data_IF_831358902790
#
_entry.id   IF_831358902790
#
_cell.length_a   1.000
_cell.length_b   1.000
_cell.length_c   1.000
_cell.angle_alpha   90.00
_cell.angle_beta   90.00
_cell.angle_gamma   90.00
#
_symmetry.space_group_name_H-M   'P 1'
#
loop_
_entity.id
_entity.type
_entity.pdbx_description
1 polymer ?
#
# COMPACT_ATOMS: atom_id res chain seq x y z
N UNK A 1 0.34 -12.12 -14.61
CA UNK A 1 1.05 -13.14 -14.09
C UNK A 1 1.40 -12.73 -12.91
N UNK A 2 1.93 -13.19 -11.98
CA UNK A 2 2.41 -12.72 -10.61
C UNK A 2 3.80 -13.90 -10.64
N UNK A 3 4.86 -13.50 -10.67
CA UNK A 3 6.18 -14.04 -10.25
C UNK A 3 5.69 -15.31 -8.86
N UNK A 4 6.50 -16.32 -8.84
CA UNK A 4 6.53 -17.12 -7.29
C UNK A 4 7.17 -16.13 -6.28
N UNK A 5 7.87 -15.33 -6.70
CA UNK A 5 8.86 -14.51 -5.37
C UNK A 5 8.14 -13.26 -4.98
N UNK A 6 7.22 -12.37 -5.76
CA UNK A 6 6.05 -11.93 -5.22
C UNK A 6 5.18 -12.47 -4.39
N UNK A 7 4.42 -13.69 -4.99
CA UNK A 7 3.67 -14.30 -3.99
C UNK A 7 4.52 -15.08 -2.37
N UNK A 8 5.68 -15.47 -2.50
CA UNK A 8 6.29 -15.78 -1.20
C UNK A 8 6.64 -14.14 -0.90
N UNK A 9 6.59 -13.24 -1.12
CA UNK A 9 7.31 -11.66 -0.30
C UNK A 9 5.69 -11.65 0.23
N UNK A 10 4.89 -11.87 -0.62
CA UNK A 10 3.54 -11.03 0.32
C UNK A 10 3.16 -12.19 1.18
N UNK A 11 3.14 -13.34 1.23
CA UNK A 11 3.06 -14.94 1.97
C UNK A 11 4.00 -13.87 3.13
N UNK A 12 5.46 -13.98 3.54
CA UNK A 12 6.05 -13.68 4.46
C UNK A 12 5.41 -12.68 5.00
N UNK A 13 5.24 -11.84 4.20
CA UNK A 13 4.86 -9.94 4.98
C UNK A 13 3.90 -10.47 5.81
N UNK A 14 2.76 -11.07 5.16
CA UNK A 14 1.35 -11.21 6.13
C UNK A 14 1.56 -12.86 7.07
N UNK A 15 2.64 -13.67 7.28
CA UNK A 15 3.15 -14.29 8.08
C UNK A 15 3.91 -13.56 9.54
N UNK A 16 4.66 -13.20 9.08
CA UNK A 16 5.82 -11.69 10.12
C UNK A 16 4.59 -10.75 10.72
N UNK A 17 3.84 -10.58 9.75
CA UNK A 17 2.44 -9.22 10.37
C UNK A 17 1.29 -10.19 11.42
N UNK A 18 1.44 -11.50 11.12
CA UNK A 18 0.40 -12.26 11.88
C UNK A 18 0.71 -13.19 13.33
N UNK A 19 2.58 -13.14 13.50
CA UNK A 19 3.18 -13.39 14.37
C UNK A 19 2.67 -12.15 15.69
N UNK A 20 2.92 -11.03 15.00
CA UNK A 20 2.62 -10.16 16.15
C UNK A 20 0.62 -10.27 16.91
N UNK A 21 0.33 -11.48 16.40
CA UNK A 21 -1.01 -11.42 16.82
C UNK A 21 -2.21 -10.57 16.85
N UNK A 22 -1.91 -9.72 16.00
CA UNK A 22 -2.63 -8.44 16.17
C UNK A 22 -2.82 -8.06 14.69
N UNK A 23 -2.87 -8.17 13.47
CA UNK A 23 -3.38 -8.49 12.16
C UNK A 23 -4.80 -8.63 12.06
N UNK A 24 -5.75 -8.74 11.54
CA UNK A 24 -6.57 -8.93 11.05
C UNK A 24 -6.68 -10.12 9.89
N UNK A 25 -5.64 -10.62 9.52
CA UNK A 25 -5.87 -11.09 8.30
C UNK A 25 -4.50 -12.14 8.56
N UNK A 26 -4.52 -13.32 8.48
CA UNK A 26 -3.19 -14.58 8.42
C UNK A 26 -3.40 -15.45 7.33
N UNK A 27 -1.94 -15.98 7.18
CA UNK A 27 -2.01 -16.75 6.10
C UNK A 27 -1.80 -18.44 6.53
N UNK A 28 -2.97 -19.17 6.28
CA UNK A 28 -2.79 -20.01 6.26
C UNK A 28 -2.21 -21.18 5.71
N UNK A 29 -1.33 -22.13 6.13
CA UNK A 29 -0.11 -22.84 5.31
C UNK A 29 -0.60 -24.37 4.92
N UNK A 30 -1.85 -24.31 5.89
CA UNK A 30 -2.57 -25.90 5.40
C UNK A 30 -3.32 -25.89 4.02
N UNK A 31 -4.64 -24.56 3.81
CA UNK A 31 -5.02 -24.12 2.90
C UNK A 31 -4.90 -23.53 1.79
N UNK A 32 -3.26 -22.59 1.86
CA UNK A 32 -3.05 -21.55 1.14
C UNK A 32 -3.76 -20.93 0.66
N UNK A 33 -4.26 -19.96 2.06
CA UNK A 33 -5.18 -19.26 1.69
C UNK A 33 -4.90 -17.74 2.64
N UNK A 34 -5.42 -16.48 2.48
CA UNK A 34 -5.24 -15.40 3.22
C UNK A 34 -6.73 -15.70 4.29
N UNK A 35 -6.83 -15.99 5.66
CA UNK A 35 -7.86 -15.93 6.47
C UNK A 35 -7.44 -14.65 7.62
N UNK A 36 -9.03 -15.20 8.00
CA UNK A 36 -9.51 -14.19 8.71
C UNK A 36 -8.67 -14.83 10.17
N UNK A 37 -8.43 -13.54 11.35
CA UNK A 37 -7.27 -13.78 12.49
C UNK A 37 -9.35 -14.17 13.55
N UNK A 38 -8.78 -14.62 14.49
CA UNK A 38 -9.44 -15.04 15.70
C UNK A 38 -10.19 -14.36 16.22
N UNK A 39 -11.46 -14.27 16.62
CA UNK A 39 -12.34 -13.34 17.57
C UNK A 39 -11.93 -12.14 18.45
N UNK A 40 -10.69 -13.03 19.23
CA UNK A 40 -10.05 -12.70 20.57
C UNK A 40 -8.91 -11.39 19.47
N UNK A 41 -7.80 -12.29 18.61
CA UNK A 41 -7.07 -10.98 18.31
C UNK A 41 -7.67 -10.05 17.49
N UNK A 42 -8.89 -10.33 16.79
CA UNK A 42 -9.62 -9.12 15.83
C UNK A 42 -10.29 -8.43 17.22
N UNK A 43 -10.99 -8.22 18.21
CA UNK A 43 -10.51 -7.59 19.32
C UNK A 43 -9.82 -6.75 19.93
N UNK A 44 -8.55 -7.62 20.26
CA UNK A 44 -7.08 -6.23 20.35
C UNK A 44 -7.08 -5.18 18.87
N UNK A 45 -7.04 -6.24 17.67
CA UNK A 45 -7.02 -5.00 16.82
C UNK A 45 -7.74 -4.26 16.81
N UNK A 46 -9.49 -4.22 17.53
CA UNK A 46 -10.15 -3.41 17.30
C UNK A 46 -9.83 -1.73 18.30
N UNK A 47 -9.41 -2.46 19.56
CA UNK A 47 -8.73 -1.87 20.57
C UNK A 47 -7.68 -0.57 19.97
N UNK A 48 -6.72 -0.89 19.22
CA UNK A 48 -5.67 -0.46 18.44
C UNK A 48 -6.47 0.55 17.41
N UNK A 49 -7.71 0.68 16.83
CA UNK A 49 -8.61 1.29 15.63
C UNK A 49 -8.93 2.53 16.70
N UNK A 50 -9.79 1.74 17.92
CA UNK A 50 -9.91 2.85 18.90
C UNK A 50 -8.97 3.93 19.28
N UNK A 51 -7.54 3.60 19.66
CA UNK A 51 -6.56 4.49 20.16
C UNK A 51 -5.85 4.90 18.61
N UNK A 52 -5.62 4.77 17.61
CA UNK A 52 -5.93 5.73 16.26
C UNK A 52 -6.38 6.70 16.34
N UNK A 53 -7.94 6.61 16.22
CA UNK A 53 -9.04 6.94 16.20
C UNK A 53 -8.74 8.36 17.50
N UNK A 54 -8.02 8.10 18.65
CA UNK A 54 -8.14 8.61 19.76
C UNK A 54 -7.19 9.94 19.77
N UNK A 55 -5.88 9.24 18.88
CA UNK A 55 -4.66 10.13 18.56
C UNK A 55 -5.00 10.78 17.18
N UNK A 56 -5.85 10.56 16.35
CA UNK A 56 -6.02 11.49 15.33
C UNK A 56 -7.01 12.44 16.02
N UNK A 57 -8.04 12.26 16.64
CA UNK A 57 -8.58 13.33 17.12
C UNK A 57 -7.80 14.13 18.15
N UNK A 58 -7.19 13.69 18.50
CA UNK A 58 -6.44 14.67 19.58
C UNK A 58 -5.78 15.57 18.85
N UNK A 59 -4.65 15.14 17.75
CA UNK A 59 -3.79 15.67 16.93
C UNK A 59 -4.96 16.81 16.32
N UNK A 60 -5.66 16.78 15.64
CA UNK A 60 -6.75 17.61 14.71
C UNK A 60 -7.07 18.83 15.90
N UNK A 61 -7.40 18.14 17.01
CA UNK A 61 -7.60 19.10 17.82
C UNK A 61 -6.69 20.54 18.17
N UNK A 62 -5.36 19.76 18.87
CA UNK A 62 -4.20 20.56 19.13
C UNK A 62 -3.99 21.11 17.57
N UNK A 63 -4.36 20.97 16.80
CA UNK A 63 -3.95 21.92 15.11
C UNK A 63 -4.76 22.53 15.03
N UNK A 64 -6.14 22.53 15.34
CA UNK A 64 -7.42 23.58 15.41
C UNK A 64 -7.30 24.48 16.73
N UNK A 65 -6.26 24.08 17.61
CA UNK A 65 -5.63 25.39 18.50
C UNK A 65 -4.67 25.91 18.05
N UNK A 66 -4.01 25.47 17.83
CA UNK A 66 -2.77 25.90 16.70
C UNK A 66 -3.13 26.75 16.07
N UNK A 67 -3.95 26.74 14.70
CA UNK A 67 -4.62 27.55 14.08
C UNK A 67 -5.06 29.19 14.45
N UNK A 68 -6.01 28.74 15.75
CA UNK A 68 -7.21 29.73 16.31
C UNK A 68 -6.10 30.83 17.43
N UNK A 69 -4.68 30.59 17.86
CA UNK A 69 -4.33 31.27 19.11
C UNK A 69 -3.09 31.49 18.40
N UNK A 70 -2.71 31.98 17.06
CA UNK A 70 -1.13 32.43 16.93
C UNK A 70 -1.22 33.48 15.85
N UNK A 71 -0.35 34.05 16.32
CA UNK A 71 0.03 35.47 15.22
C UNK A 71 0.96 34.63 14.42
N UNK A 72 1.02 34.21 13.01
CA UNK A 72 1.78 33.38 12.26
C UNK A 72 3.17 34.06 11.74
N UNK A 73 4.30 33.34 12.41
CA UNK A 73 5.63 33.25 11.74
C UNK A 73 5.95 32.14 10.96
N UNK A 74 7.52 32.63 9.95
CA UNK A 74 7.51 31.77 9.11
C UNK A 74 7.75 30.49 9.31
N UNK A 75 8.75 29.85 10.68
CA UNK A 75 9.05 28.86 11.57
C UNK A 75 7.39 28.43 11.58
N UNK A 76 6.36 28.70 12.20
CA UNK A 76 5.42 28.39 12.62
C UNK A 76 4.26 27.76 11.58
N UNK A 77 4.51 28.38 10.27
CA UNK A 77 3.90 27.60 9.16
C UNK A 77 4.53 26.50 9.02
N UNK A 78 5.72 26.01 8.52
CA UNK A 78 6.63 25.00 8.48
C UNK A 78 5.77 24.16 9.18
N UNK A 79 6.40 24.04 10.43
CA UNK A 79 5.47 23.27 11.87
C UNK A 79 4.17 22.79 11.74
N UNK A 80 3.08 23.63 11.40
CA UNK A 80 2.07 23.70 10.78
C UNK A 80 1.63 22.60 9.73
N UNK A 81 2.32 22.94 8.52
CA UNK A 81 2.52 21.77 7.40
C UNK A 81 2.90 20.53 7.10
N UNK A 82 3.86 20.04 8.41
CA UNK A 82 4.16 19.08 8.96
C UNK A 82 3.32 18.36 9.26
N UNK A 83 2.81 19.20 10.84
CA UNK A 83 1.38 18.61 11.23
C UNK A 83 0.06 18.62 10.41
N UNK A 84 -0.17 18.93 9.55
CA UNK A 84 -1.36 18.91 8.72
C UNK A 84 -0.64 17.59 7.64
N UNK A 85 0.35 17.35 7.35
CA UNK A 85 0.40 16.54 6.56
C UNK A 85 0.44 14.92 7.64
N UNK A 86 0.79 14.79 9.32
CA UNK A 86 0.98 14.34 9.63
C UNK A 86 -0.27 13.80 9.93
N UNK A 87 -1.25 14.37 10.32
CA UNK A 87 -2.77 14.61 10.54
C UNK A 87 -3.45 13.80 9.23
N UNK A 88 -2.94 13.74 8.21
CA UNK A 88 -3.72 13.20 7.27
C UNK A 88 -3.13 11.74 6.82
N UNK A 89 -1.95 12.09 7.10
CA UNK A 89 -1.59 10.44 7.14
C UNK A 89 -2.20 9.37 8.38
N UNK A 90 -1.89 9.93 9.35
CA UNK A 90 -3.02 9.28 10.59
C UNK A 90 -4.36 9.06 9.81
N UNK A 91 -4.84 9.89 9.32
CA UNK A 91 -6.49 9.65 9.01
C UNK A 91 -6.42 8.70 8.34
N UNK A 92 -5.65 8.37 7.07
CA UNK A 92 -5.61 7.33 6.38
C UNK A 92 -5.43 5.86 6.96
N UNK A 93 -4.31 6.13 7.46
CA UNK A 93 -4.46 4.75 9.06
C UNK A 93 -5.70 4.68 9.42
N UNK A 94 -6.28 5.58 10.59
CA UNK A 94 -7.54 5.31 10.78
C UNK A 94 -8.61 4.87 9.77
N UNK A 95 -8.56 5.37 8.63
CA UNK A 95 -9.89 5.06 7.48
C UNK A 95 -9.54 3.77 7.09
N UNK A 96 -8.28 2.88 7.16
CA UNK A 96 -8.16 1.83 6.08
C UNK A 96 -8.25 0.69 7.47
N UNK A 97 -8.12 1.21 8.45
CA UNK A 97 -8.04 0.01 9.52
C UNK A 97 -9.59 0.20 10.31
N UNK A 98 -10.55 1.19 10.21
CA UNK A 98 -12.14 1.12 9.76
C UNK A 98 -12.38 0.22 8.59
N UNK A 99 -12.14 0.28 7.44
CA UNK A 99 -12.30 -0.15 6.18
C UNK A 99 -12.35 -1.43 6.34
N UNK A 100 -11.10 -2.08 7.43
CA UNK A 100 -10.59 -3.84 7.40
C UNK A 100 -11.64 -4.02 8.34
N UNK A 101 -12.65 -3.41 9.63
CA UNK A 101 -13.24 -3.76 10.24
C UNK A 101 -14.64 -4.32 9.83
N UNK A 102 -14.73 -3.26 8.58
CA UNK A 102 -16.05 -3.26 8.02
C UNK A 102 -16.00 -4.03 6.83
N UNK A 103 -15.03 -4.40 6.29
CA UNK A 103 -14.99 -5.05 5.05
C UNK A 103 -13.87 -6.55 4.88
N UNK A 104 -13.28 -6.27 6.05
CA UNK A 104 -12.55 -7.67 6.66
C UNK A 104 -12.82 -9.05 5.56
N UNK A 105 -13.62 -9.40 5.39
CA UNK A 105 -14.28 -10.68 4.53
C UNK A 105 -13.86 -10.07 2.55
N UNK A 106 -14.21 -9.43 2.41
CA UNK A 106 -14.46 -9.13 1.06
C UNK A 106 -12.87 -8.86 0.87
N UNK A 107 -12.36 -8.58 1.96
CA UNK A 107 -10.77 -8.20 1.14
C UNK A 107 -10.02 -9.28 1.49
N UNK A 108 -10.46 -10.32 2.30
CA UNK A 108 -9.43 -11.46 2.16
C UNK A 108 -9.66 -12.55 1.20
N UNK A 109 -11.42 -11.88 0.66
CA UNK A 109 -12.12 -12.83 -0.33
C UNK A 109 -11.49 -12.78 -2.25
N UNK A 110 -10.99 -10.89 -2.01
CA UNK A 110 -10.07 -10.58 -3.18
C UNK A 110 -8.73 -11.29 -3.17
N UNK A 111 -8.09 -10.63 -1.95
CA UNK A 111 -6.51 -11.65 -2.14
C UNK A 111 -7.07 -12.92 -2.65
N UNK A 112 -7.80 -14.28 -1.90
CA UNK A 112 -7.81 -15.18 -2.07
C UNK A 112 -8.04 -15.37 -4.02
N UNK A 113 -9.28 -15.21 -4.17
CA UNK A 113 -9.73 -14.69 -5.39
C UNK A 113 -8.87 -14.34 -6.91
N UNK A 114 -7.35 -13.16 -6.30
CA UNK A 114 -6.33 -12.79 -6.80
C UNK A 114 -5.54 -13.90 -7.22
N UNK A 115 -5.32 -14.68 -6.09
CA UNK A 115 -3.94 -15.49 -6.10
C UNK A 115 -4.29 -17.30 -6.93
N UNK A 116 -6.31 -17.79 -6.79
CA UNK A 116 -6.17 -18.51 -7.13
C UNK A 116 -6.23 -18.41 -8.96
N UNK A 117 -6.81 -17.30 -9.52
CA UNK A 117 -7.37 -16.96 -10.43
C UNK A 117 -5.84 -17.04 -11.12
N UNK A 118 -4.81 -16.19 -10.80
CA UNK A 118 -3.47 -16.60 -11.40
C UNK A 118 -3.30 -17.79 -11.57
N UNK A 119 -3.22 -18.69 -10.63
CA UNK A 119 -2.30 -20.13 -10.38
C UNK A 119 -3.53 -21.22 -11.17
N UNK A 120 -4.71 -20.98 -11.66
CA UNK A 120 -5.73 -21.50 -12.45
C UNK A 120 -5.37 -21.30 -13.85
N UNK A 121 -4.79 -19.71 -14.14
CA UNK A 121 -4.79 -19.29 -15.25
C UNK A 121 -3.12 -20.12 -15.87
N UNK A 122 -2.11 -19.92 -14.99
CA UNK A 122 -1.28 -20.51 -15.64
C UNK A 122 -1.11 -22.05 -15.52
N UNK A 123 -2.09 -22.60 -15.00
CA UNK A 123 -2.42 -24.30 -15.05
C UNK A 123 -3.03 -24.76 -16.52
N UNK A 124 -4.50 -23.61 -17.05
CA UNK A 124 -4.47 -23.84 -18.44
C UNK A 124 -3.88 -23.34 -19.43
N UNK A 125 -2.60 -22.36 -18.75
CA UNK A 125 -1.89 -21.86 -20.50
C UNK A 125 -0.98 -22.98 -20.23
N UNK A 126 -0.64 -23.36 -19.33
CA UNK A 126 0.99 -23.62 -19.03
C UNK A 126 2.13 -23.81 -20.58
N UNK A 127 1.17 -24.80 -21.49
CA UNK A 127 1.71 -25.24 -23.19
C UNK A 127 2.02 -23.56 -23.40
N UNK A 128 1.16 -22.84 -23.47
CA UNK A 128 1.65 -21.47 -24.40
C UNK A 128 2.19 -20.25 -23.74
N UNK A 129 2.55 -20.86 -21.99
CA UNK A 129 3.11 -19.74 -21.38
C UNK A 129 4.58 -20.30 -21.67
N UNK A 130 5.11 -21.79 -21.65
CA UNK A 130 6.49 -22.72 -22.49
C UNK A 130 6.67 -21.86 -23.24
N UNK A 131 5.96 -22.16 -24.18
CA UNK A 131 6.36 -22.19 -25.93
C UNK A 131 6.63 -20.96 -25.99
N UNK A 132 5.75 -19.64 -25.47
CA UNK A 132 6.33 -18.13 -25.60
C UNK A 132 7.00 -17.42 -24.64
N UNK A 133 7.45 -17.99 -23.78
CA UNK A 133 8.10 -17.54 -22.46
C UNK A 133 8.98 -16.13 -22.71
N UNK A 134 9.58 -16.18 -24.32
CA UNK A 134 10.64 -15.03 -24.36
C UNK A 134 9.91 -14.08 -24.67
N UNK A 135 9.20 -13.96 -24.82
CA UNK A 135 7.80 -12.69 -25.85
C UNK A 135 6.94 -12.35 -25.38
N UNK A 136 6.28 -13.24 -23.49
CA UNK A 136 5.58 -12.54 -22.69
C UNK A 136 6.23 -11.94 -22.09
N UNK A 137 7.61 -12.10 -21.48
CA UNK A 137 8.08 -10.76 -20.22
C UNK A 137 8.66 -10.01 -20.51
N UNK A 138 8.26 -8.98 -20.49
CA UNK A 138 9.35 -7.16 -20.70
C UNK A 138 10.27 -7.82 -19.04
N UNK A 139 11.53 -7.91 -18.84
CA UNK A 139 11.76 -8.16 -17.48
C UNK A 139 11.42 -7.09 -16.66
N UNK A 140 12.21 -6.06 -17.19
CA UNK A 140 12.18 -4.75 -16.51
C UNK A 140 10.64 -4.10 -15.79
N UNK A 141 9.88 -4.56 -16.60
CA UNK A 141 8.49 -4.73 -15.79
C UNK A 141 7.79 -5.18 -14.61
N UNK A 142 8.32 -6.71 -14.69
CA UNK A 142 8.51 -7.76 -13.50
C UNK A 142 9.28 -7.13 -12.39
N UNK A 143 10.92 -6.84 -12.86
CA UNK A 143 11.62 -6.34 -11.96
C UNK A 143 10.90 -4.79 -10.74
N UNK A 144 10.12 -4.24 -11.62
CA UNK A 144 9.82 -2.82 -10.80
C UNK A 144 8.80 -3.58 -9.85
N UNK A 145 7.67 -4.46 -10.40
CA UNK A 145 6.65 -4.40 -9.22
C UNK A 145 7.06 -5.20 -8.36
N UNK A 146 8.32 -6.37 -8.44
CA UNK A 146 9.32 -7.26 -7.05
C UNK A 146 9.85 -6.19 -6.17
N UNK A 147 10.39 -5.31 -6.72
CA UNK A 147 10.86 -4.03 -5.45
C UNK A 147 10.18 -3.63 -5.13
N UNK A 148 9.02 -2.87 -6.01
CA UNK A 148 7.74 -2.34 -5.08
C UNK A 148 7.34 -3.37 -3.91
N UNK A 149 7.29 -4.32 -4.27
CA UNK A 149 6.21 -5.04 -3.00
C UNK A 149 7.23 -5.58 -2.36
N UNK A 150 8.98 -5.25 -2.40
CA UNK A 150 9.86 -5.78 -1.42
C UNK A 150 9.99 -4.57 -0.74
N UNK A 151 10.23 -3.54 -1.38
CA UNK A 151 10.24 -2.10 -0.12
C UNK A 151 9.21 -1.57 0.55
N UNK A 152 8.30 -1.80 -0.14
CA UNK A 152 7.03 -2.00 0.91
C UNK A 152 6.94 -3.33 1.86
N UNK A 153 6.93 -4.08 1.52
CA UNK A 153 6.69 -5.15 2.89
C UNK A 153 8.35 -4.61 3.84
N UNK A 154 9.81 -4.84 3.06
CA UNK A 154 10.76 -4.24 4.13
C UNK A 154 10.22 -3.33 4.79
N UNK A 155 10.09 -2.06 4.33
CA UNK A 155 9.56 -0.37 4.99
C UNK A 155 8.97 -0.79 6.07
N UNK A 156 7.50 -1.42 6.03
CA UNK A 156 7.00 -1.73 7.05
C UNK A 156 7.43 -2.78 8.36
N UNK A 157 8.61 -3.76 7.56
CA UNK A 157 8.80 -4.79 8.92
C UNK A 157 9.77 -4.02 9.96
N UNK A 158 10.72 -3.31 8.75
CA UNK A 158 11.95 -3.01 9.49
C UNK A 158 12.04 -1.55 9.59
N UNK A 159 11.66 -0.05 8.91
CA UNK A 159 11.86 1.06 9.42
C UNK A 159 11.25 1.57 11.05
N UNK A 160 10.28 0.27 11.79
CA UNK A 160 10.04 1.21 12.73
C UNK A 160 11.40 0.49 13.53
N UNK A 161 11.67 -0.68 13.91
CA UNK A 161 13.46 -1.36 14.47
C UNK A 161 14.37 -1.05 14.08
N UNK A 162 14.27 0.08 13.06
CA UNK A 162 15.73 0.58 13.00
C UNK A 162 15.15 1.82 13.15
N UNK A 163 14.61 2.51 13.29
CA UNK A 163 14.52 3.80 13.63
C UNK A 163 14.28 3.79 15.57
N UNK A 164 13.97 2.95 15.63
CA UNK A 164 13.85 2.80 17.21
C UNK A 164 15.40 2.22 17.88
N UNK A 165 16.76 2.03 16.67
CA UNK A 165 18.34 1.30 17.10
C UNK A 165 18.66 2.60 17.03
N UNK A 166 18.15 3.51 15.60
CA UNK A 166 19.05 4.63 15.64
C UNK A 166 18.67 5.30 16.75
N UNK A 167 17.77 5.81 17.04
CA UNK A 167 17.29 6.20 18.62
C UNK A 167 18.34 6.18 19.89
N UNK A 168 18.67 4.78 20.09
CA UNK A 168 19.09 4.46 20.98
C UNK A 168 20.86 3.68 20.62
N UNK A 169 21.43 4.76 19.46
CA UNK A 169 22.92 4.69 19.27
C UNK A 169 23.37 5.60 20.13
N UNK A 170 24.74 5.41 20.89
CA UNK A 170 25.78 5.99 21.51
C UNK A 170 25.85 7.35 20.76
N UNK A 171 25.98 8.33 21.45
CA UNK A 171 26.42 9.80 20.71
C UNK A 171 28.07 9.60 20.29
N UNK A 172 28.76 8.71 20.62
CA UNK A 172 30.37 8.66 20.50
C UNK A 172 30.11 7.60 19.68
N UNK A 173 29.41 6.61 18.73
CA UNK A 173 29.52 6.13 17.91
C UNK A 173 29.22 6.94 16.17
N UNK A 174 29.94 5.81 15.48
CA UNK A 174 30.52 6.52 14.21
C UNK A 174 28.89 6.18 13.42
N UNK A 175 28.29 5.43 13.61
CA UNK A 175 26.57 5.70 13.30
C UNK A 175 26.11 7.00 13.81
N UNK A 176 25.95 7.51 14.89
CA UNK A 176 25.63 8.19 15.29
C UNK A 176 25.69 9.49 14.43
N UNK A 177 26.84 9.50 14.56
CA UNK A 177 27.49 11.03 13.92
C UNK A 177 27.17 11.31 12.60
N UNK A 178 27.10 9.51 11.51
CA UNK A 178 27.07 9.67 10.64
C UNK A 178 24.87 9.86 10.20
N UNK A 179 24.50 9.74 11.12
CA UNK A 179 22.64 10.00 10.81
C UNK A 179 22.45 11.38 11.10
N UNK A 180 23.73 12.24 12.51
CA UNK A 180 23.62 13.03 12.70
C UNK A 180 23.70 14.45 11.60
N UNK A 181 24.94 13.82 10.96
CA UNK A 181 25.05 14.49 9.80
C UNK A 181 24.48 14.32 8.59
N UNK A 182 23.79 13.52 8.39
CA UNK A 182 22.94 13.37 6.89
C UNK A 182 21.19 13.63 7.77
N UNK A 183 20.56 14.00 8.74
CA UNK A 183 19.62 14.34 8.98
C UNK A 183 19.55 15.85 9.84
N UNK A 184 20.83 16.19 10.68
CA UNK A 184 20.33 17.27 11.27
C UNK A 184 20.25 17.20 12.33
N UNK A 185 19.93 16.35 13.23
CA UNK A 185 19.54 15.95 14.60
C UNK A 185 20.47 15.02 15.53
N UNK A 186 20.76 15.43 16.50
CA UNK A 186 21.16 14.09 17.62
C UNK A 186 20.12 13.61 18.13
N UNK A 187 20.12 12.17 18.07
CA UNK A 187 19.55 11.16 18.58
C UNK A 187 19.60 11.08 19.81
N UNK A 188 19.22 11.31 20.67
CA UNK A 188 19.84 10.92 22.03
C UNK A 188 18.35 10.11 22.61
N UNK A 189 18.62 8.76 23.31
CA UNK A 189 17.49 8.45 24.25
C UNK A 189 17.42 8.68 25.43
N UNK A 190 16.14 9.44 25.72
CA UNK A 190 16.40 9.83 27.52
C UNK A 190 15.34 8.38 28.02
N UNK A 191 16.30 7.56 28.88
CA UNK A 191 15.60 6.15 29.57
C UNK A 191 13.95 6.78 30.17
N UNK A 192 13.67 7.82 30.38
CA UNK A 192 12.38 8.17 31.04
C UNK A 192 11.67 8.28 29.59
N UNK A 193 12.34 8.18 28.36
CA UNK A 193 11.24 8.49 27.06
C UNK A 193 11.05 6.90 26.34
N UNK A 194 11.88 5.87 26.97
CA UNK A 194 12.11 4.78 26.21
C UNK A 194 10.58 3.96 26.27
N UNK A 195 9.58 3.96 27.57
CA UNK A 195 8.47 3.20 27.51
C UNK A 195 7.62 3.97 26.07
N UNK A 196 7.88 5.35 25.86
CA UNK A 196 6.57 5.93 25.45
C UNK A 196 7.48 5.53 23.80
N UNK A 197 8.87 5.20 23.19
CA UNK A 197 9.44 4.87 22.43
C UNK A 197 9.36 3.73 21.67
N UNK A 198 9.49 2.98 22.49
CA UNK A 198 8.76 1.20 22.42
C UNK A 198 7.17 1.31 22.15
N UNK A 199 6.75 1.75 22.76
CA UNK A 199 4.99 2.22 22.52
C UNK A 199 4.18 2.54 21.50
N UNK A 200 5.15 3.70 20.80
CA UNK A 200 5.37 4.54 19.60
C UNK A 200 5.75 3.49 18.60
N UNK A 201 6.92 2.72 18.31
CA UNK A 201 7.22 1.49 18.01
C UNK A 201 6.07 0.50 17.64
N UNK A 202 5.83 -0.12 18.59
CA UNK A 202 4.25 -1.08 18.44
C UNK A 202 3.06 -0.14 17.92
N UNK A 203 2.91 0.54 18.07
CA UNK A 203 1.85 1.30 17.42
C UNK A 203 2.27 1.75 15.75
N UNK A 204 3.17 2.34 15.54
CA UNK A 204 3.36 2.86 14.29
C UNK A 204 3.92 1.25 13.40
N UNK A 205 4.22 -0.13 14.55
CA UNK A 205 4.22 -1.37 13.11
C UNK A 205 2.53 -2.05 12.61
N UNK A 206 1.97 -1.76 13.82
CA UNK A 206 0.54 -1.77 13.31
C UNK A 206 -0.31 -1.27 12.73
N UNK A 207 0.02 0.24 12.13
CA UNK A 207 -0.48 0.98 11.00
C UNK A 207 0.28 0.68 9.66
N UNK A 208 1.31 0.30 9.95
CA UNK A 208 2.27 -0.09 8.44
C UNK A 208 1.77 -1.08 7.82
N UNK A 209 1.86 -2.14 9.03
CA UNK A 209 1.39 -3.25 8.19
C UNK A 209 -0.23 -3.78 7.86
N UNK A 210 -1.03 -2.88 8.10
CA UNK A 210 -2.45 -2.88 7.45
C UNK A 210 -1.87 -2.11 6.07
N UNK A 211 -0.94 -0.88 6.34
CA UNK A 211 -1.26 -0.47 4.66
C UNK A 211 -0.52 -1.18 3.90
N UNK A 212 0.59 -1.55 4.18
CA UNK A 212 1.36 -2.56 3.34
C UNK A 212 0.50 -3.56 2.84
N UNK A 213 -0.19 -4.39 3.97
CA UNK A 213 -0.74 -5.16 2.94
C UNK A 213 -2.08 -4.68 2.04
N UNK A 214 -2.24 -4.08 2.07
CA UNK A 214 -3.23 -3.30 1.08
C UNK A 214 -2.21 -2.64 -0.27
N UNK A 215 -1.39 -2.31 0.03
CA UNK A 215 -0.65 -1.89 -1.19
C UNK A 215 -0.14 -2.65 -1.83
N UNK A 216 0.59 -3.76 -1.25
CA UNK A 216 0.63 -5.12 -1.65
C UNK A 216 -0.13 -5.84 -2.11
N UNK A 217 -1.38 -5.71 -1.96
CA UNK A 217 -2.67 -6.45 -2.16
C UNK A 217 -2.56 -5.51 -4.15
N UNK A 218 -2.88 -4.16 -4.15
CA UNK A 218 -2.58 -3.64 -4.94
C UNK A 218 -1.90 -3.64 -6.28
N UNK A 219 -0.94 -4.26 -6.18
CA UNK A 219 0.53 -4.03 -6.43
C UNK A 219 0.33 -5.54 -7.67
N UNK A 220 0.18 -6.46 -6.46
CA UNK A 220 -0.41 -8.00 -7.26
C UNK A 220 -1.74 -7.76 -8.21
N UNK A 221 -2.64 -7.27 -7.95
CA UNK A 221 -3.33 -6.86 -8.66
C UNK A 221 -3.19 -6.19 -10.23
N UNK A 222 -2.43 -4.77 -10.14
CA UNK A 222 -2.24 -4.52 -11.10
C UNK A 222 -1.36 -4.73 -12.27
N UNK A 223 -0.14 -5.94 -11.47
CA UNK A 223 0.77 -7.19 -12.20
C UNK A 223 -0.40 -8.64 -12.74
N UNK A 224 -1.33 -8.43 -12.24
CA UNK A 224 -2.25 -9.66 -12.50
C UNK A 224 -2.71 -9.35 -13.55
N UNK A 225 -3.44 -8.19 -13.72
CA UNK A 225 -4.25 -7.42 -14.60
C UNK A 225 -3.50 -7.59 -16.14
N UNK A 226 -2.45 -6.38 -15.57
CA UNK A 226 -1.38 -5.75 -16.84
C UNK A 226 -1.05 -7.20 -17.55
N UNK A 227 -0.43 -7.96 -17.09
CA UNK A 227 0.27 -9.36 -17.79
C UNK A 227 -0.93 -9.93 -18.34
N UNK A 228 -2.28 -10.56 -17.87
CA UNK A 228 -3.02 -11.32 -18.42
C UNK A 228 -3.77 -10.65 -19.15
N UNK A 229 -4.25 -9.72 -19.14
CA UNK A 229 -5.45 -8.65 -20.28
C UNK A 229 -4.24 -8.78 -21.54
N UNK A 230 -3.42 -8.00 -21.37
CA UNK A 230 -2.30 -7.36 -22.35
C UNK A 230 -1.80 -9.09 -23.28
N UNK A 231 -1.56 -9.98 -22.27
CA UNK A 231 -1.31 -10.91 -23.65
C UNK A 231 -2.99 -12.00 -23.65
N UNK A 232 -3.99 -12.11 -23.34
CA UNK A 232 -5.13 -12.27 -24.11
C UNK A 232 -6.25 -11.56 -25.43
N UNK A 233 -5.73 -10.16 -24.74
CA UNK A 233 -6.17 -9.23 -26.44
C UNK A 233 -6.02 -9.85 -27.60
N UNK A 234 -7.14 -9.74 -28.65
CA UNK A 234 -6.79 -10.51 -29.65
C UNK A 234 -6.13 -9.16 -30.64
N UNK A 235 -5.10 -10.01 -30.89
CA UNK A 235 -4.27 -9.31 -32.43
C UNK A 235 -5.18 -8.92 -34.32
N UNK A 236 -5.49 -10.42 -33.81
CA UNK A 236 -6.38 -10.49 -35.09
C UNK A 236 -7.08 -11.75 -35.38
N UNK A 237 -7.64 -12.13 -35.93
CA UNK A 237 -9.14 -13.41 -36.38
C UNK A 237 -7.92 -14.99 -37.09
N UNK A 238 -7.62 -15.79 -36.30
CA UNK A 238 -7.36 -16.72 -37.01
C UNK A 238 -8.37 -17.37 -38.06
N UNK A 239 -7.91 -17.07 -39.58
CA UNK A 239 -8.78 -17.77 -40.27
C UNK A 239 -8.22 -18.94 -40.98
N UNK A 240 -7.41 -19.75 -40.51
CA UNK A 240 -7.13 -20.97 -41.15
C UNK A 240 -7.81 -22.27 -40.45
N UNK A 241 -7.78 -21.47 -39.12
CA UNK A 241 -8.55 -22.86 -38.79
C UNK A 241 -10.31 -23.02 -38.13
N UNK A 242 -10.86 -21.57 -39.21
CA UNK A 242 -12.27 -21.47 -39.11
C UNK A 242 -12.86 -22.71 -40.02
N UNK A 243 -12.36 -23.39 -41.13
CA UNK A 243 -12.84 -24.03 -41.62
C UNK A 243 -12.77 -25.68 -41.29
N UNK A 244 -12.15 -25.95 -40.03
CA UNK A 244 -11.91 -26.86 -39.47
C UNK A 244 -12.99 -27.45 -38.44
N UNK A 245 -12.87 -26.67 -37.55
CA UNK A 245 -13.07 -26.64 -36.37
C UNK A 245 -14.97 -25.78 -35.91
N UNK A 246 -15.60 -25.25 -37.18
CA UNK A 246 -16.50 -24.18 -36.85
C UNK A 246 -16.32 -23.47 -35.29
N UNK A 247 -15.34 -23.07 -34.93
CA UNK A 247 -15.16 -22.19 -33.81
C UNK A 247 -13.71 -21.24 -34.15
N UNK A 248 -14.47 -19.42 -33.64
CA UNK A 248 -13.72 -19.12 -33.99
C UNK A 248 -12.30 -18.81 -33.02
N UNK A 249 -11.25 -18.92 -33.25
CA UNK A 249 -10.26 -18.67 -33.01
C UNK A 249 -9.20 -17.31 -33.43
N UNK A 250 -8.30 -16.72 -31.97
CA UNK A 250 -8.18 -15.35 -32.10
C UNK A 250 -6.80 -15.55 -32.17
N UNK A 251 -5.75 -14.92 -32.41
CA UNK A 251 -4.14 -14.30 -32.34
C UNK A 251 -3.74 -13.73 -31.28
N UNK A 252 -3.15 -14.31 -30.05
CA UNK A 252 -2.91 -13.27 -29.01
C UNK A 252 -1.39 -13.67 -28.93
N UNK A 253 -0.67 -13.03 -27.42
CA UNK A 253 0.61 -12.84 -27.75
C UNK A 253 0.97 -14.44 -26.82
N UNK A 254 0.18 -15.62 -26.25
CA UNK A 254 -0.01 -16.51 -26.01
C UNK A 254 -0.21 -17.61 -27.30
N UNK A 255 -0.54 -17.14 -28.50
CA UNK A 255 -0.78 -18.37 -29.57
C UNK A 255 -1.81 -17.97 -29.84
N UNK A 256 -2.43 -19.21 -30.36
CA UNK A 256 -3.84 -19.63 -31.22
C UNK A 256 -4.47 -19.76 -30.06
N UNK A 257 -5.95 -19.03 -29.50
CA UNK A 257 -7.02 -19.03 -28.75
C UNK A 257 -8.09 -19.34 -28.78
N UNK A 258 -8.95 -19.81 -28.31
CA UNK A 258 -10.41 -20.27 -28.80
C UNK A 258 -11.40 -19.16 -28.31
N UNK A 259 -12.16 -18.49 -28.97
CA UNK A 259 -13.02 -17.45 -28.62
C UNK A 259 -13.72 -17.90 -27.21
N UNK A 260 -14.60 -19.04 -26.74
CA UNK A 260 -14.53 -19.53 -25.35
C UNK A 260 -13.96 -19.39 -24.19
N UNK A 261 -12.67 -19.59 -24.64
CA UNK A 261 -11.75 -19.60 -23.54
C UNK A 261 -11.23 -18.13 -23.63
N UNK A 262 -10.92 -17.62 -24.14
CA UNK A 262 -10.54 -16.21 -24.26
C UNK A 262 -11.79 -15.33 -23.10
N UNK A 263 -13.58 -15.54 -23.81
CA UNK A 263 -14.36 -14.94 -23.21
C UNK A 263 -14.54 -15.36 -21.17
N UNK A 264 -14.08 -17.09 -21.26
CA UNK A 264 -14.13 -17.39 -19.96
C UNK A 264 -12.92 -16.81 -19.02
N UNK A 265 -11.96 -16.21 -19.70
CA UNK A 265 -10.68 -15.58 -19.00
C UNK A 265 -11.01 -14.11 -18.76
N UNK A 266 -11.82 -13.41 -19.62
CA UNK A 266 -12.47 -11.97 -19.33
C UNK A 266 -13.47 -12.11 -18.40
N UNK A 267 -14.20 -13.09 -18.23
CA UNK A 267 -15.61 -13.28 -16.79
C UNK A 267 -14.90 -13.42 -15.71
N UNK A 268 -13.84 -14.13 -16.00
CA UNK A 268 -13.23 -14.30 -14.40
C UNK A 268 -12.31 -12.49 -13.90
N UNK A 269 -12.11 -12.19 -15.06
CA UNK A 269 -11.51 -11.02 -14.56
C UNK A 269 -12.53 -9.83 -14.43
N UNK A 270 -13.16 -10.08 -15.17
CA UNK A 270 -14.87 -9.48 -14.51
C UNK A 270 -14.83 -9.50 -12.73
N UNK A 271 -15.33 -10.95 -12.35
CA UNK A 271 -15.30 -11.41 -10.97
C UNK A 271 -14.21 -10.52 -10.06
N UNK A 272 -12.95 -10.78 -10.52
CA UNK A 272 -12.14 -10.06 -9.73
C UNK A 272 -12.05 -8.93 -9.68
N UNK A 273 -12.45 -8.30 -10.75
CA UNK A 273 -12.27 -7.02 -11.06
C UNK A 273 -13.62 -5.78 -10.22
N UNK A 274 -14.72 -6.91 -10.01
CA UNK A 274 -15.68 -6.42 -9.54
C UNK A 274 -15.41 -6.95 -7.65
N UNK A 275 -14.52 -7.74 -7.67
CA UNK A 275 -14.17 -7.77 -6.32
C UNK A 275 -13.16 -6.95 -5.43
N UNK A 276 -12.28 -6.79 -6.23
CA UNK A 276 -10.99 -5.76 -6.20
C UNK A 276 -11.99 -4.31 -6.04
N UNK A 277 -12.57 -4.00 -6.88
CA UNK A 277 -12.67 -2.50 -7.12
C UNK A 277 -13.93 -2.42 -5.65
N UNK A 278 -14.17 -3.25 -5.21
CA UNK A 278 -15.32 -3.12 -3.91
C UNK A 278 -14.90 -2.81 -2.70
N UNK A 279 -13.24 -2.92 -2.90
CA UNK A 279 -12.18 -2.94 -2.05
C UNK A 279 -11.85 -1.16 -1.99
N UNK A 280 -11.47 -1.56 -3.56
CA UNK A 280 -10.43 -0.19 -3.66
C UNK A 280 -11.23 1.38 -4.03
N UNK A 281 -12.60 0.56 -3.99
CA UNK A 281 -13.50 2.20 -4.12
C UNK A 281 -13.19 3.01 -3.51
N UNK A 282 -13.31 2.52 -1.96
CA UNK A 282 -13.65 3.10 -0.44
C UNK A 282 -11.51 3.71 -0.38
N UNK A 283 -10.94 3.16 -1.31
CA UNK A 283 -9.35 3.39 -1.10
C UNK A 283 -9.01 4.68 -2.16
N UNK A 284 -9.87 5.01 -2.82
CA UNK A 284 -9.30 6.11 -3.91
C UNK A 284 -9.90 7.14 -3.72
N UNK A 285 -11.20 6.67 -2.51
CA UNK A 285 -11.40 8.36 -1.98
C UNK A 285 -10.27 8.81 -0.74
N UNK A 286 -8.92 7.87 -0.82
CA UNK A 286 -8.15 8.67 0.29
C UNK A 286 -6.97 8.99 -0.59
N UNK A 287 -7.13 8.59 -2.06
CA UNK A 287 -6.24 9.85 -2.96
C UNK A 287 -6.76 11.13 -3.07
N UNK A 288 -7.57 11.69 -3.10
CA UNK A 288 -8.53 12.49 -3.50
C UNK A 288 -8.29 13.13 -1.87
N UNK A 289 -8.49 12.59 -0.71
CA UNK A 289 -8.25 12.93 0.75
C UNK A 289 -6.61 13.61 1.05
N UNK A 290 -5.51 12.71 0.37
CA UNK A 290 -4.37 12.95 0.08
C UNK A 290 -4.25 14.14 -0.45
N UNK A 291 -4.90 14.03 -1.13
CA UNK A 291 -4.43 15.45 -2.83
C UNK A 291 -5.04 16.79 -2.26
N UNK A 292 -6.44 16.54 -1.16
CA UNK A 292 -7.23 17.72 -1.06
C UNK A 292 -5.82 17.98 0.32
N UNK A 293 -5.46 17.42 1.24
CA UNK A 293 -4.48 17.66 2.21
C UNK A 293 -2.97 18.01 1.69
N UNK A 294 -2.74 18.23 0.57
CA UNK A 294 -1.31 18.34 0.19
C UNK A 294 -1.68 19.71 -0.71
N UNK A 295 -3.01 20.05 -1.27
CA UNK A 295 -3.38 21.20 -1.51
C UNK A 295 -4.04 22.11 -0.68
N UNK A 296 -4.65 21.49 0.72
CA UNK A 296 -4.64 22.88 1.92
C UNK A 296 -3.31 23.54 1.79
N UNK A 297 -2.36 22.71 2.37
CA UNK A 297 -0.81 23.34 2.88
C UNK A 297 -0.09 24.19 1.67
N UNK A 298 -0.61 23.22 -0.06
CA UNK A 298 0.03 24.59 -0.65
C UNK A 298 -1.11 26.14 -1.12
N UNK A 299 -2.21 25.64 -0.72
CA UNK A 299 -2.91 27.10 -0.61
C UNK A 299 -2.46 27.76 0.39
N UNK A 300 -2.12 27.13 1.73
CA UNK A 300 -1.58 28.54 2.81
C UNK A 300 -0.19 28.71 2.64
N UNK A 301 0.41 28.16 1.86
CA UNK A 301 2.08 28.59 1.18
C UNK A 301 1.79 29.71 -0.04
N UNK A 302 0.48 29.79 -1.02
CA UNK A 302 0.65 30.26 -1.63
C UNK A 302 -0.43 31.62 -1.01
N UNK A 303 -1.21 31.87 -0.37
CA UNK A 303 -1.37 33.07 0.34
C UNK A 303 -0.11 33.58 1.27
N UNK A 304 0.31 32.62 1.73
CA UNK A 304 1.58 33.63 2.95
C UNK A 304 2.96 34.20 1.53
N UNK A 305 2.81 33.45 0.34
CA UNK A 305 3.76 34.41 -1.10
C UNK A 305 3.14 35.57 -1.12
N UNK A 306 1.88 36.05 -1.21
CA UNK A 306 1.16 36.84 -1.55
C UNK A 306 1.54 38.06 -0.47
N UNK A 307 1.34 37.61 0.89
CA UNK A 307 1.14 38.62 1.98
C UNK A 307 2.88 39.11 2.21
N UNK A 308 4.20 37.89 1.87
CA UNK A 308 4.93 38.95 1.78
C UNK A 308 5.45 39.57 0.75
N UNK A 309 4.90 39.48 -0.59
CA UNK A 309 5.28 40.94 -1.48
C UNK A 309 4.15 41.92 -1.24
N UNK A 310 3.45 41.78 -0.05
CA UNK A 310 1.95 43.03 -0.24
C UNK A 310 2.90 44.04 1.05
N UNK A 311 3.66 43.26 2.22
CA UNK A 311 4.72 43.67 3.38
C UNK A 311 5.88 44.08 2.72
N UNK A 312 6.47 43.70 1.14
CA UNK A 312 8.12 44.35 0.80
C UNK A 312 7.37 45.43 0.22
N UNK A 313 6.27 45.34 -0.55
CA UNK A 313 5.83 46.52 -1.37
C UNK A 313 5.52 47.82 -0.49
N UNK A 314 4.94 47.63 0.91
CA UNK A 314 4.89 48.14 1.34
C UNK A 314 6.26 48.88 2.53
N UNK A 315 7.35 48.39 2.59
CA UNK A 315 8.48 49.08 2.72
C UNK A 315 9.51 49.48 2.06
N UNK A 316 8.94 49.45 0.82
CA UNK A 316 9.82 50.09 -0.48
C UNK A 316 9.07 51.38 -1.09
N UNK A 317 8.04 51.86 -0.34
CA UNK A 317 7.23 53.31 -0.83
C UNK A 317 6.83 54.00 0.23
#
# INVERSE_FOLDING_TARGET
MLSNWMKNVFVFHLQVSSCTRINPFRWDTKTRTVQLTSNAQFRIWSFWVFYYTTYFTLLGLKLYYDFYHQNINKSKIISISVDVSYLSLSFSIVFIMYLTVWKRNQIATAANLLMSLDHQLKHVFERHLHKNRTHLFSGIQLYLYEFCILMTSIGSITAVPAMVAILGLNSDDTAHRVVQYVLGYSPRLDWDVLPFLLYMAVTTSKGSSICSFYLNLGILYMRLETFWLTNFTPTGINLKRKAVLKQHSYKTALGVVSFGRIFAVYRCHQILNRAVNEVFKWVSFHFVSIIVAIAFPAFGLIRFSYEVEWFEMQLLG
#
